data_IF_270946219771
#
_entry.id   IF_270946219771
#
_cell.length_a   1.000
_cell.length_b   1.000
_cell.length_c   1.000
_cell.angle_alpha   90.00
_cell.angle_beta   90.00
_cell.angle_gamma   90.00
#
_symmetry.space_group_name_H-M   'P 1'
#
loop_
_entity.id
_entity.type
_entity.pdbx_description
1 polymer ?
#
# COMPACT_ATOMS: atom_id res chain seq x y z
N UNK A 1 29.23 29.13 8.65
CA UNK A 1 29.42 28.35 7.85
C UNK A 1 28.18 27.08 8.63
N UNK A 2 27.05 26.99 8.31
CA UNK A 2 26.03 26.72 8.70
C UNK A 2 26.12 24.81 8.62
N UNK A 3 26.04 23.83 9.46
CA UNK A 3 25.94 22.42 9.03
C UNK A 3 24.71 22.16 9.27
N UNK A 4 24.07 21.54 8.33
CA UNK A 4 22.77 21.18 8.11
C UNK A 4 23.20 20.27 9.53
N UNK A 5 21.38 19.98 10.31
CA UNK A 5 21.64 19.84 11.36
C UNK A 5 20.54 17.98 10.53
N UNK A 6 21.41 16.85 10.63
CA UNK A 6 20.88 15.86 10.67
C UNK A 6 19.73 15.09 11.38
N UNK A 7 18.34 15.16 10.01
CA UNK A 7 17.19 15.15 10.68
C UNK A 7 17.14 13.30 10.67
N UNK A 8 16.90 13.05 11.91
CA UNK A 8 16.80 11.62 12.57
C UNK A 8 15.60 10.77 11.34
N UNK A 9 16.63 9.41 10.91
CA UNK A 9 16.43 9.03 9.69
C UNK A 9 14.84 8.14 9.86
N UNK A 10 14.05 8.05 11.03
CA UNK A 10 13.11 7.69 11.53
C UNK A 10 12.54 8.76 12.80
N UNK A 11 11.26 9.05 12.05
CA UNK A 11 10.28 9.89 12.97
C UNK A 11 9.29 9.08 13.34
N UNK A 12 8.90 8.01 14.36
CA UNK A 12 8.00 7.22 14.59
C UNK A 12 7.32 8.17 15.64
N UNK A 13 6.11 8.82 14.79
CA UNK A 13 4.89 9.11 16.07
C UNK A 13 4.53 8.39 16.77
N UNK A 14 4.32 8.51 18.19
CA UNK A 14 3.56 7.67 19.02
C UNK A 14 1.99 7.56 18.82
N UNK A 15 1.68 6.76 19.03
CA UNK A 15 0.01 5.94 19.19
C UNK A 15 -0.82 7.76 19.34
N UNK A 16 -1.02 7.87 18.39
CA UNK A 16 -2.07 8.80 18.31
C UNK A 16 -3.46 8.31 18.05
N UNK A 17 -3.91 7.68 19.34
CA UNK A 17 -5.34 7.21 19.90
C UNK A 17 -5.94 8.03 19.85
N UNK A 18 -7.16 8.14 18.83
CA UNK A 18 -8.20 8.93 18.71
C UNK A 18 -9.45 8.42 19.33
N UNK A 19 -9.01 7.98 20.37
CA UNK A 19 -10.46 8.02 21.51
C UNK A 19 -10.99 9.23 22.13
N UNK A 20 -11.00 10.21 21.71
CA UNK A 20 -11.64 11.45 22.52
C UNK A 20 -12.20 12.52 21.79
N UNK A 21 -13.76 12.76 21.94
CA UNK A 21 -14.68 13.65 21.78
C UNK A 21 -14.28 14.90 20.05
N UNK A 22 -15.22 14.37 19.39
CA UNK A 22 -16.38 15.30 18.80
C UNK A 22 -16.28 15.80 17.12
N UNK A 23 -17.03 15.28 16.37
CA UNK A 23 -17.38 15.42 15.20
C UNK A 23 -16.20 16.15 14.43
N UNK A 24 -15.31 16.05 14.87
CA UNK A 24 -14.00 16.25 13.93
C UNK A 24 -13.92 15.45 13.11
N UNK A 25 -14.86 15.13 11.51
CA UNK A 25 -14.46 14.49 10.64
C UNK A 25 -13.09 14.13 10.07
N UNK A 26 -11.88 14.26 10.47
CA UNK A 26 -10.72 14.96 9.95
C UNK A 26 -9.46 13.72 10.70
N UNK A 27 -8.90 13.24 9.76
CA UNK A 27 -7.61 12.85 10.23
C UNK A 27 -6.41 13.36 10.46
N UNK A 28 -6.24 13.67 11.88
CA UNK A 28 -5.21 14.74 12.45
C UNK A 28 -3.98 14.65 11.96
N UNK A 29 -3.87 13.30 11.40
CA UNK A 29 -2.76 13.18 11.27
C UNK A 29 -2.41 13.72 8.95
N UNK A 30 -3.37 13.12 8.49
CA UNK A 30 -3.75 14.28 7.23
C UNK A 30 -2.85 15.45 7.10
N UNK A 31 -4.24 15.99 8.40
CA UNK A 31 -3.74 17.12 8.56
C UNK A 31 -2.71 18.24 8.72
N UNK A 32 -2.13 17.35 9.67
CA UNK A 32 -0.64 18.01 10.07
C UNK A 32 0.47 17.31 9.22
N UNK A 33 0.59 16.69 8.00
CA UNK A 33 0.98 16.26 6.95
C UNK A 33 1.23 17.19 5.93
N UNK A 34 -0.65 17.67 5.17
CA UNK A 34 -0.48 18.85 4.63
C UNK A 34 -0.02 20.20 4.77
N UNK A 35 -0.44 20.34 6.41
CA UNK A 35 0.33 21.88 7.11
C UNK A 35 1.96 22.05 7.18
N UNK A 36 2.57 20.45 7.05
CA UNK A 36 3.72 20.24 7.24
C UNK A 36 4.60 20.56 5.90
N UNK A 37 3.67 19.52 4.97
CA UNK A 37 4.71 19.81 3.60
C UNK A 37 4.20 21.20 2.90
N UNK A 38 3.37 21.65 3.27
CA UNK A 38 3.08 22.93 2.71
C UNK A 38 3.86 24.11 3.43
N UNK A 39 4.34 24.11 4.31
CA UNK A 39 5.88 24.86 5.08
C UNK A 39 6.77 24.66 5.06
N UNK A 40 6.77 23.63 3.99
CA UNK A 40 8.44 23.03 3.55
C UNK A 40 8.56 22.76 2.01
N UNK A 41 8.82 24.36 1.42
CA UNK A 41 8.96 24.77 0.25
C UNK A 41 10.24 23.59 -0.73
N UNK A 42 11.15 23.08 0.52
CA UNK A 42 12.07 22.37 -0.22
C UNK A 42 12.00 20.95 0.10
N UNK A 43 10.81 20.25 0.68
CA UNK A 43 10.65 18.90 0.66
C UNK A 43 10.75 18.46 -0.69
N UNK A 44 11.10 17.47 -1.86
CA UNK A 44 10.87 16.91 -2.65
C UNK A 44 10.76 15.63 -2.65
N UNK A 45 10.82 14.87 -1.31
CA UNK A 45 10.57 13.60 -1.61
C UNK A 45 9.98 13.21 0.10
N UNK A 46 9.13 12.02 -0.02
CA UNK A 46 8.37 11.77 0.98
C UNK A 46 8.27 10.68 1.62
N UNK A 47 8.56 9.77 2.02
CA UNK A 47 8.40 8.35 2.33
C UNK A 47 7.46 8.04 3.53
N UNK A 48 6.15 7.65 3.30
CA UNK A 48 5.26 6.92 4.66
C UNK A 48 5.47 5.59 4.39
N UNK A 49 5.30 5.44 5.61
CA UNK A 49 5.09 4.28 6.11
C UNK A 49 3.99 3.37 6.94
N UNK A 50 2.90 2.67 7.34
CA UNK A 50 2.49 2.48 8.02
C UNK A 50 0.84 2.14 7.72
N UNK A 51 -0.14 2.24 8.80
CA UNK A 51 -1.84 2.26 8.82
C UNK A 51 -2.52 3.44 8.09
N UNK A 52 -2.68 4.07 7.02
CA UNK A 52 -3.41 4.99 6.25
C UNK A 52 -4.86 4.51 5.55
N UNK A 53 -5.65 5.12 5.36
CA UNK A 53 -6.84 5.53 4.48
C UNK A 53 -6.73 6.43 3.90
N UNK A 54 -7.57 6.81 2.94
CA UNK A 54 -8.05 7.47 1.43
C UNK A 54 -7.91 9.17 1.83
N UNK A 55 -7.88 9.39 3.54
CA UNK A 55 -8.17 11.08 3.83
C UNK A 55 -6.60 11.08 3.87
N UNK A 56 -5.62 10.26 3.73
CA UNK A 56 -4.15 10.48 3.53
C UNK A 56 -3.77 11.86 2.65
N UNK A 57 -4.35 11.27 1.11
CA UNK A 57 -4.19 11.86 0.17
C UNK A 57 -5.08 12.51 -0.45
N UNK A 58 -6.14 12.37 -0.10
CA UNK A 58 -7.51 13.69 -0.59
C UNK A 58 -8.41 13.75 0.93
N UNK A 59 -8.26 15.40 1.05
CA UNK A 59 -9.20 15.38 2.11
C UNK A 59 -10.72 15.42 1.69
N UNK A 60 -11.31 15.16 2.52
CA UNK A 60 -12.78 14.95 1.80
C UNK A 60 -13.37 16.03 1.55
N UNK A 61 -14.13 16.07 0.23
CA UNK A 61 -15.41 16.91 -0.43
C UNK A 61 -15.94 17.49 0.76
N UNK A 62 -16.27 17.27 1.87
CA UNK A 62 -17.13 18.73 2.91
C UNK A 62 -15.83 19.18 2.95
N UNK A 63 -14.98 19.66 2.59
CA UNK A 63 -13.59 20.76 2.80
C UNK A 63 -13.32 21.32 1.96
N UNK A 64 -14.40 21.35 0.52
CA UNK A 64 -14.06 22.31 -0.47
C UNK A 64 -14.90 23.36 -0.55
N UNK A 65 -16.38 23.53 -0.09
CA UNK A 65 -17.35 24.22 -0.50
C UNK A 65 -17.89 25.44 0.74
N UNK A 66 -17.56 25.29 1.82
CA UNK A 66 -17.17 25.55 3.47
C UNK A 66 -16.37 27.13 3.67
N UNK A 67 -15.07 27.18 3.18
CA UNK A 67 -14.13 28.07 3.85
C UNK A 67 -14.11 29.10 2.44
N UNK A 68 -14.55 29.91 2.15
CA UNK A 68 -14.71 31.43 1.44
C UNK A 68 -12.96 31.82 1.32
N UNK A 69 -11.94 31.61 1.73
CA UNK A 69 -10.29 31.67 1.95
C UNK A 69 -9.88 30.55 0.82
N UNK A 70 -10.93 29.52 0.28
CA UNK A 70 -10.62 28.45 -0.19
C UNK A 70 -10.99 29.12 -1.54
N UNK A 71 -10.72 30.01 -2.24
CA UNK A 71 -10.98 30.43 -3.12
C UNK A 71 -10.79 29.44 -4.68
N UNK A 72 -11.91 29.01 -5.04
CA UNK A 72 -11.83 28.61 -6.87
C UNK A 72 -10.82 27.54 -6.81
N UNK A 73 -10.06 26.65 -5.92
CA UNK A 73 -8.73 26.18 -6.31
C UNK A 73 -8.52 25.13 -5.25
N UNK A 74 -8.58 23.68 -5.43
CA UNK A 74 -7.78 22.96 -4.91
C UNK A 74 -6.03 23.20 -4.93
N UNK A 75 -6.08 24.04 -4.16
CA UNK A 75 -4.30 24.60 -4.09
C UNK A 75 -3.37 23.82 -4.19
N UNK A 76 -2.34 23.28 -5.18
CA UNK A 76 -1.63 22.17 -5.46
C UNK A 76 -0.97 22.09 -3.71
N UNK A 77 -1.35 21.54 -3.04
CA UNK A 77 -1.18 21.11 -1.45
C UNK A 77 0.38 20.89 -1.27
N UNK A 78 0.96 19.95 -2.79
CA UNK A 78 2.44 19.34 -2.66
C UNK A 78 3.21 19.85 -3.84
N UNK A 79 3.45 21.44 -3.91
CA UNK A 79 4.25 22.22 -5.30
C UNK A 79 5.74 21.59 -5.55
N UNK A 80 5.92 20.81 -3.85
CA UNK A 80 7.43 20.94 -4.71
C UNK A 80 8.43 19.17 -4.46
N UNK A 81 7.17 18.73 -4.12
CA UNK A 81 7.12 17.22 -4.11
C UNK A 81 7.28 16.58 -5.41
N UNK A 82 8.39 16.25 -5.56
CA UNK A 82 9.16 15.62 -6.80
C UNK A 82 9.21 14.03 -6.69
N UNK A 83 9.12 13.29 -5.39
CA UNK A 83 8.93 11.84 -5.06
C UNK A 83 8.01 11.62 -3.99
N UNK A 84 6.97 10.66 -4.46
CA UNK A 84 6.25 10.21 -2.92
C UNK A 84 6.08 8.67 -2.99
N UNK A 85 6.20 8.14 -1.77
CA UNK A 85 6.54 6.46 -1.51
C UNK A 85 5.59 6.05 -0.61
N UNK A 86 4.62 5.62 -0.58
CA UNK A 86 3.65 5.29 0.68
C UNK A 86 3.47 3.85 0.87
N UNK A 87 3.98 3.14 1.83
CA UNK A 87 4.02 1.21 1.96
C UNK A 87 2.81 1.55 3.19
N UNK A 88 1.74 0.81 2.64
CA UNK A 88 0.37 0.73 3.22
C UNK A 88 0.57 -0.75 4.33
N UNK A 89 0.49 -1.05 5.76
CA UNK A 89 0.13 -1.91 6.22
C UNK A 89 -1.21 -2.62 5.38
N UNK A 90 -1.24 -4.20 5.26
CA UNK A 90 -2.28 -4.92 5.15
C UNK A 90 -3.56 -4.84 5.65
N UNK A 91 -3.56 -3.77 6.87
CA UNK A 91 -4.72 -3.36 7.74
C UNK A 91 -5.23 -1.68 7.87
N UNK A 92 -6.47 -1.73 7.64
CA UNK A 92 -7.14 -0.65 8.10
C UNK A 92 -6.78 0.34 8.90
N UNK A 93 -7.24 1.48 9.11
CA UNK A 93 -7.49 2.13 10.40
C UNK A 93 -8.80 2.02 11.50
N UNK A 94 -9.32 1.80 10.31
CA UNK A 94 -10.94 1.39 11.02
C UNK A 94 -10.78 -0.21 11.43
N UNK A 95 -10.21 -0.83 10.98
CA UNK A 95 -10.07 -2.41 11.56
C UNK A 95 -10.61 -3.30 10.48
N UNK A 96 -9.91 -4.08 10.21
CA UNK A 96 -10.04 -5.34 9.19
C UNK A 96 -8.73 -4.86 7.98
N UNK A 97 -8.78 -5.43 6.88
CA UNK A 97 -7.67 -5.80 6.04
C UNK A 97 -8.29 -5.17 4.47
N UNK A 98 -7.22 -4.53 3.79
CA UNK A 98 -7.69 -4.19 2.20
C UNK A 98 -7.55 -5.17 1.44
N UNK A 99 -7.15 -6.86 1.91
CA UNK A 99 -7.13 -7.68 0.71
C UNK A 99 -7.98 -9.11 1.99
N UNK A 100 -8.87 -9.32 1.34
CA UNK A 100 -9.56 -10.83 1.56
C UNK A 100 -9.00 -11.62 1.31
N UNK A 101 -8.79 -13.15 2.56
CA UNK A 101 -8.52 -14.49 2.09
C UNK A 101 -9.40 -14.91 1.45
N UNK A 102 -9.61 -15.39 0.16
CA UNK A 102 -10.77 -16.24 -0.11
C UNK A 102 -10.08 -18.17 -0.05
N UNK A 103 -11.02 -18.48 1.17
CA UNK A 103 -10.72 -19.67 0.86
C UNK A 103 -11.24 -20.70 -0.38
N UNK A 104 -10.32 -21.48 -1.04
CA UNK A 104 -10.80 -21.65 -2.21
C UNK A 104 -11.65 -22.96 -2.27
N UNK A 105 -12.02 -23.23 -1.75
CA UNK A 105 -12.90 -24.79 -0.89
C UNK A 105 -14.37 -24.57 -0.63
N UNK A 106 -14.44 -22.55 -0.72
CA UNK A 106 -16.05 -22.58 -0.83
C UNK A 106 -16.78 -22.57 -1.56
N UNK A 107 -17.60 -23.84 -1.91
CA UNK A 107 -18.22 -23.80 -3.55
C UNK A 107 -19.49 -22.80 -3.27
N UNK A 108 -20.10 -22.01 -1.96
CA UNK A 108 -21.08 -21.38 -1.63
C UNK A 108 -21.02 -19.69 -2.15
N UNK A 109 -19.74 -19.16 -2.29
CA UNK A 109 -19.73 -17.89 -3.02
C UNK A 109 -19.68 -17.60 -4.27
N UNK A 110 -20.57 -18.60 -5.26
CA UNK A 110 -20.76 -18.01 -6.96
C UNK A 110 -21.79 -16.87 -6.22
N UNK A 111 -21.25 -15.57 -6.61
CA UNK A 111 -22.28 -14.54 -6.37
C UNK A 111 -23.33 -13.85 -5.69
N UNK A 112 -23.00 -14.61 -4.10
CA UNK A 112 -23.93 -13.61 -2.77
C UNK A 112 -22.96 -12.20 -2.61
N UNK A 113 -23.77 -11.17 -2.81
CA UNK A 113 -23.16 -10.13 -2.17
C UNK A 113 -24.05 -10.05 -0.70
N UNK A 114 -22.35 -9.92 -0.36
CA UNK A 114 -22.91 -9.68 1.57
C UNK A 114 -23.93 -8.21 1.37
N UNK A 115 -25.25 -8.17 1.52
CA UNK A 115 -25.70 -7.12 1.67
C UNK A 115 -25.75 -6.61 3.10
N UNK A 116 -25.23 -5.11 3.14
CA UNK A 116 -24.82 -4.80 4.30
C UNK A 116 -25.73 -4.27 5.48
N UNK A 117 -27.44 -5.47 5.35
CA UNK A 117 -27.98 -5.34 6.48
C UNK A 117 -28.06 -6.87 7.17
N UNK A 118 -26.81 -7.62 7.44
CA UNK A 118 -26.97 -8.85 7.90
C UNK A 118 -26.13 -8.98 9.20
N UNK A 119 -26.37 -8.90 9.69
CA UNK A 119 -25.78 -8.47 11.60
C UNK A 119 -25.04 -9.45 11.42
N UNK A 120 -23.75 -9.20 12.88
CA UNK A 120 -22.53 -9.82 12.29
C UNK A 120 -23.13 -11.64 13.50
N UNK A 121 -22.26 -12.65 13.43
CA UNK A 121 -22.40 -13.62 13.57
C UNK A 121 -21.88 -13.77 14.65
N UNK A 122 -23.17 -13.83 15.88
CA UNK A 122 -22.57 -13.17 17.32
C UNK A 122 -23.96 -12.77 17.77
N UNK A 123 -24.79 -11.42 17.12
CA UNK A 123 -26.17 -11.21 17.92
C UNK A 123 -27.49 -12.24 17.26
N UNK A 124 -27.35 -13.01 18.09
CA UNK A 124 -28.61 -13.31 18.08
C UNK A 124 -29.38 -12.56 19.03
N UNK A 125 -30.31 -12.13 18.40
CA UNK A 125 -31.72 -11.64 19.47
C UNK A 125 -32.52 -12.30 20.68
N UNK A 126 -31.42 -12.79 21.22
CA UNK A 126 -32.19 -13.70 22.77
C UNK A 126 -31.93 -12.39 23.52
N UNK A 127 -33.48 -11.85 23.76
CA UNK A 127 -34.18 -11.44 25.18
C UNK A 127 -34.32 -12.79 25.35
N UNK A 128 -34.68 -12.76 26.77
CA UNK A 128 -34.84 -13.82 27.63
C UNK A 128 -33.39 -15.00 28.41
N UNK A 129 -32.43 -14.67 28.81
CA UNK A 129 -32.43 -15.54 30.07
C UNK A 129 -31.27 -15.06 31.14
N UNK A 130 -31.40 -14.69 32.01
CA UNK A 130 -31.14 -14.53 33.57
C UNK A 130 -30.23 -15.75 33.83
N UNK A 131 -28.77 -16.32 33.92
CA UNK A 131 -28.14 -16.84 34.80
C UNK A 131 -26.58 -16.42 34.58
N UNK A 132 -26.35 -15.36 35.56
CA UNK A 132 -24.39 -15.50 35.55
C UNK A 132 -23.40 -16.32 35.43
N UNK A 133 -22.80 -16.72 34.65
CA UNK A 133 -21.58 -16.83 34.71
C UNK A 133 -20.71 -15.76 33.80
N UNK A 134 -19.64 -15.34 34.28
CA UNK A 134 -18.76 -14.17 34.08
C UNK A 134 -17.91 -14.83 32.85
N UNK A 135 -18.58 -14.79 31.70
CA UNK A 135 -17.35 -14.99 30.49
C UNK A 135 -16.20 -14.17 30.48
N UNK A 136 -15.32 -14.39 30.87
CA UNK A 136 -13.98 -13.46 30.92
C UNK A 136 -14.34 -12.79 29.47
N UNK A 137 -14.50 -11.88 28.85
CA UNK A 137 -13.63 -10.66 27.81
C UNK A 137 -12.51 -10.84 28.11
N UNK A 138 -11.90 -11.78 26.93
CA UNK A 138 -10.09 -11.81 26.88
C UNK A 138 -10.57 -10.43 26.00
N UNK A 139 -9.99 -9.45 27.03
CA UNK A 139 -9.57 -8.23 25.72
C UNK A 139 -8.54 -8.35 25.03
N UNK A 140 -9.13 -8.38 23.75
CA UNK A 140 -8.21 -8.37 22.39
C UNK A 140 -7.24 -7.05 22.01
N UNK A 141 -7.43 -6.50 23.36
CA UNK A 141 -5.83 -5.29 23.60
C UNK A 141 -4.51 -6.03 23.82
N UNK A 142 -4.23 -6.82 22.92
CA UNK A 142 -2.95 -7.25 23.19
C UNK A 142 -2.38 -5.91 22.29
N UNK A 143 -1.31 -5.17 23.06
CA UNK A 143 -0.43 -4.30 22.57
C UNK A 143 -0.01 -4.76 21.35
N UNK A 144 -0.28 -4.68 20.06
CA UNK A 144 0.22 -4.82 19.24
C UNK A 144 1.48 -4.22 18.62
N UNK A 145 2.42 -4.77 19.31
CA UNK A 145 3.88 -4.18 18.75
C UNK A 145 4.35 -4.92 17.30
N UNK A 146 5.13 -4.27 16.57
CA UNK A 146 5.80 -4.64 15.07
C UNK A 146 6.36 -6.37 14.95
N UNK A 147 6.39 -6.73 15.90
CA UNK A 147 6.94 -8.03 16.00
C UNK A 147 6.23 -9.39 16.07
N UNK A 148 6.35 -9.64 14.58
CA UNK A 148 5.83 -11.01 14.49
C UNK A 148 4.84 -11.17 14.71
N UNK A 149 3.80 -10.78 14.11
CA UNK A 149 1.97 -11.42 13.68
C UNK A 149 2.39 -12.67 13.04
N UNK A 150 2.19 -14.11 13.34
CA UNK A 150 1.95 -15.28 12.77
C UNK A 150 0.52 -14.50 12.44
N UNK A 151 0.35 -14.02 11.00
CA UNK A 151 -1.08 -14.27 10.29
C UNK A 151 -1.40 -15.66 10.22
N UNK A 152 -2.43 -15.98 10.39
CA UNK A 152 -2.78 -16.90 10.90
C UNK A 152 -3.07 -17.97 9.75
N UNK A 153 -1.93 -18.82 9.45
CA UNK A 153 -1.50 -19.10 8.07
C UNK A 153 -2.65 -19.40 7.08
N UNK A 154 -2.85 -18.88 6.53
CA UNK A 154 -4.61 -19.22 5.59
C UNK A 154 -3.66 -20.66 5.26
N UNK A 155 -5.00 -21.43 5.28
CA UNK A 155 -4.84 -22.84 4.54
C UNK A 155 -4.25 -22.71 3.01
N UNK A 156 -3.07 -24.01 2.63
CA UNK A 156 -2.84 -24.19 1.10
C UNK A 156 -4.00 -23.73 0.68
N UNK A 157 -3.20 -22.82 -0.58
CA UNK A 157 -4.27 -22.71 -1.88
C UNK A 157 -5.31 -21.17 -1.53
N UNK A 158 -5.47 -20.34 -0.93
CA UNK A 158 -5.70 -19.11 -0.67
C UNK A 158 -5.54 -18.10 -1.55
N UNK A 159 -6.41 -17.66 -2.27
CA UNK A 159 -6.06 -16.25 -3.25
C UNK A 159 -6.45 -15.10 -2.39
N UNK A 160 -5.13 -14.57 -2.40
CA UNK A 160 -5.36 -13.00 -1.99
C UNK A 160 -6.00 -12.28 -2.58
N UNK A 161 -7.35 -11.76 -2.47
CA UNK A 161 -7.45 -11.24 -3.74
C UNK A 161 -8.15 -9.40 -2.73
N UNK A 162 -7.83 -8.20 -3.40
CA UNK A 162 -8.00 -7.29 -3.29
C UNK A 162 -9.51 -7.02 -2.78
N UNK A 163 -10.17 -5.95 -1.66
CA UNK A 163 -11.58 -5.99 -1.62
C UNK A 163 -12.01 -4.64 -2.70
N UNK A 164 -12.76 -5.14 -3.66
CA UNK A 164 -12.90 -4.70 -4.88
C UNK A 164 -13.76 -3.49 -4.64
N UNK A 165 -14.62 -3.36 -3.51
CA UNK A 165 -16.38 -3.18 -3.54
C UNK A 165 -15.99 -2.09 -2.37
N UNK A 166 -15.17 -2.22 -1.37
CA UNK A 166 -15.12 -1.27 0.07
C UNK A 166 -13.89 -0.34 0.46
N UNK A 167 -12.41 -1.25 -0.07
CA UNK A 167 -12.02 -0.37 0.88
C UNK A 167 -10.29 0.04 -0.24
N UNK A 168 -10.09 -0.90 -0.91
CA UNK A 168 -8.91 -0.36 -1.33
C UNK A 168 -9.31 0.53 -2.95
N UNK A 169 -10.09 0.69 -3.29
CA UNK A 169 -10.49 1.64 -4.49
C UNK A 169 -10.40 2.71 -3.79
N UNK A 170 -11.13 3.33 -2.96
CA UNK A 170 -11.28 4.91 -2.20
C UNK A 170 -9.75 5.33 -1.76
N UNK A 171 -8.57 4.00 -1.63
CA UNK A 171 -7.28 4.61 -1.61
C UNK A 171 -6.92 4.99 -2.41
N UNK A 172 -6.90 3.99 -3.50
CA UNK A 172 -5.93 4.47 -5.20
C UNK A 172 -6.45 5.02 -6.00
N UNK A 173 -8.03 5.60 -5.90
CA UNK A 173 -8.60 6.81 -6.30
C UNK A 173 -7.86 7.95 -5.55
N UNK A 174 -8.27 8.25 -4.05
CA UNK A 174 -7.56 9.26 -3.34
C UNK A 174 -6.16 9.33 -3.69
N UNK A 175 -5.23 8.27 -3.86
CA UNK A 175 -3.39 8.47 -4.10
C UNK A 175 -3.63 9.00 -5.44
N UNK A 176 -3.87 8.13 -6.86
CA UNK A 176 -3.91 8.58 -8.52
C UNK A 176 -4.71 10.47 -8.51
N UNK A 177 -5.60 10.78 -7.63
CA UNK A 177 -6.60 12.11 -8.00
C UNK A 177 -4.81 13.00 -7.03
N UNK A 178 -4.39 12.70 -5.98
CA UNK A 178 -3.26 13.40 -5.62
C UNK A 178 -2.46 13.84 -6.21
N UNK A 179 -1.76 12.35 -7.14
CA UNK A 179 -0.48 12.47 -7.87
C UNK A 179 -0.63 13.28 -8.96
N UNK A 180 -1.89 13.50 -9.63
CA UNK A 180 -2.35 14.08 -10.75
C UNK A 180 -2.97 15.42 -11.09
N UNK A 181 -3.37 15.79 -9.40
CA UNK A 181 -3.69 17.40 -9.61
C UNK A 181 -3.15 18.10 -8.15
N UNK A 182 -2.58 17.29 -7.58
CA UNK A 182 -1.93 17.99 -6.26
C UNK A 182 -0.14 18.41 -6.56
N UNK A 183 0.29 17.07 -7.16
CA UNK A 183 1.69 16.95 -7.20
C UNK A 183 2.25 17.65 -8.71
N UNK A 184 2.13 19.20 -8.84
CA UNK A 184 2.61 19.35 -10.74
C UNK A 184 4.42 19.39 -11.00
N UNK A 185 5.40 18.62 -10.42
CA UNK A 185 6.52 18.48 -10.11
C UNK A 185 6.74 16.70 -10.06
N UNK A 186 5.57 16.07 -10.13
CA UNK A 186 5.73 14.40 -9.85
C UNK A 186 6.44 14.13 -10.52
N UNK A 187 7.84 13.36 -10.16
CA UNK A 187 8.55 12.60 -11.20
C UNK A 187 8.43 11.40 -10.78
N UNK A 188 7.93 10.55 -9.39
CA UNK A 188 8.26 9.54 -9.24
C UNK A 188 6.67 9.06 -8.10
N UNK A 189 6.23 7.70 -8.32
CA UNK A 189 4.81 8.05 -6.89
C UNK A 189 4.78 6.24 -6.90
N UNK A 190 4.85 5.84 -5.81
CA UNK A 190 4.49 4.24 -5.45
C UNK A 190 3.26 4.03 -3.99
N UNK A 191 2.58 3.42 -4.16
CA UNK A 191 1.67 2.85 -3.21
C UNK A 191 2.03 1.34 -3.52
N UNK A 192 2.07 0.58 -2.24
CA UNK A 192 2.70 -0.59 -2.37
C UNK A 192 2.13 -1.01 -0.69
N UNK A 193 1.83 -2.21 -0.57
CA UNK A 193 1.22 -3.36 0.17
C UNK A 193 2.25 -4.36 -0.07
N UNK A 194 2.26 -5.04 1.83
CA UNK A 194 2.87 -6.25 1.97
C UNK A 194 1.23 -7.29 1.97
N UNK A 195 1.61 -7.89 1.06
CA UNK A 195 0.49 -9.22 1.14
C UNK A 195 1.67 -10.25 1.42
N UNK A 196 0.22 -11.16 1.94
CA UNK A 196 1.25 -12.74 2.09
C UNK A 196 1.38 -13.30 0.78
N UNK A 197 1.99 -13.50 0.37
CA UNK A 197 2.53 -14.61 -0.29
C UNK A 197 1.97 -15.94 -0.62
N UNK A 198 0.64 -16.23 -1.92
CA UNK A 198 0.37 -17.75 -2.23
C UNK A 198 1.46 -18.51 -2.60
N UNK A 199 1.94 -19.44 -1.55
CA UNK A 199 2.92 -20.55 -1.69
C UNK A 199 1.95 -21.91 -3.05
N UNK A 200 2.29 -21.84 -4.30
CA UNK A 200 1.88 -22.65 -5.23
C UNK A 200 1.92 -24.61 -4.42
N UNK A 201 0.84 -24.88 -4.46
CA UNK A 201 0.84 -26.36 -4.13
C UNK A 201 1.03 -26.85 -5.02
N UNK A 202 2.80 -26.90 -5.27
CA UNK A 202 3.33 -27.57 -6.24
C UNK A 202 2.94 -29.14 -5.68
N UNK A 203 2.41 -30.22 -6.04
CA UNK A 203 2.53 -31.13 -6.02
C UNK A 203 2.79 -32.07 -4.93
N UNK A 204 1.49 -32.50 -3.78
CA UNK A 204 1.71 -32.51 -2.57
C UNK A 204 1.54 -34.82 -3.36
N UNK A 205 2.34 -34.80 -3.65
CA UNK A 205 2.99 -36.26 -3.98
C UNK A 205 4.00 -36.57 -2.64
N UNK A 206 3.48 -37.48 -1.94
CA UNK A 206 3.60 -38.13 -0.23
C UNK A 206 5.33 -37.98 -0.09
N UNK A 207 6.04 -37.31 0.75
CA UNK A 207 6.62 -37.71 1.89
C UNK A 207 6.62 -36.74 2.96
N UNK A 208 6.04 -37.78 3.69
CA UNK A 208 5.59 -37.19 5.12
C UNK A 208 6.50 -36.69 5.95
N UNK A 209 7.74 -36.67 6.12
CA UNK A 209 8.74 -36.60 7.04
C UNK A 209 9.53 -35.37 6.90
N UNK A 210 8.82 -34.69 8.02
CA UNK A 210 9.42 -33.69 8.99
C UNK A 210 10.39 -32.35 8.61
N UNK A 211 10.08 -32.00 7.83
CA UNK A 211 10.52 -30.61 7.57
C UNK A 211 9.96 -29.77 7.47
N UNK A 212 9.75 -29.12 8.68
CA UNK A 212 9.10 -27.56 9.34
C UNK A 212 10.19 -26.57 8.69
N UNK A 213 10.28 -26.96 7.26
CA UNK A 213 10.97 -25.63 6.42
C UNK A 213 10.20 -24.55 6.91
N UNK A 214 10.35 -23.40 7.73
CA UNK A 214 10.20 -22.16 7.92
C UNK A 214 8.99 -21.52 6.76
N UNK A 215 7.70 -22.20 7.29
CA UNK A 215 6.87 -21.22 6.63
C UNK A 215 6.71 -19.82 6.76
N UNK A 216 7.98 -19.46 7.25
CA UNK A 216 8.13 -17.94 8.35
C UNK A 216 8.24 -16.92 6.88
N UNK A 217 7.33 -16.41 6.48
CA UNK A 217 7.25 -15.27 6.20
C UNK A 217 7.60 -15.07 4.26
N UNK A 218 7.32 -15.96 3.33
CA UNK A 218 7.21 -15.12 2.11
C UNK A 218 6.15 -14.23 1.94
N UNK A 219 6.26 -13.17 2.07
CA UNK A 219 5.63 -11.37 1.91
C UNK A 219 5.92 -11.32 0.38
N UNK A 220 4.87 -11.31 -0.17
CA UNK A 220 4.71 -10.44 -1.42
C UNK A 220 4.53 -8.53 -1.67
N UNK A 221 5.34 -8.02 -2.66
CA UNK A 221 4.88 -7.01 -2.41
C UNK A 221 3.76 -6.52 -3.12
N UNK A 222 2.38 -6.04 -3.22
CA UNK A 222 1.67 -5.73 -4.53
C UNK A 222 2.09 -4.50 -4.05
N UNK A 223 1.38 -3.78 -5.72
CA UNK A 223 1.85 -1.83 -5.77
C UNK A 223 1.77 -1.53 -7.04
N UNK A 224 2.00 -0.20 -7.22
CA UNK A 224 1.23 0.89 -8.13
C UNK A 224 2.41 1.62 -7.95
N UNK A 225 3.23 1.70 -9.37
CA UNK A 225 5.05 2.35 -9.38
C UNK A 225 4.45 3.49 -10.78
N UNK A 226 4.29 4.76 -10.29
CA UNK A 226 4.22 5.97 -11.77
C UNK A 226 6.29 6.35 -11.69
N UNK A 227 6.88 6.79 -13.07
CA UNK A 227 7.69 7.45 -13.69
C UNK A 227 7.17 8.52 -14.36
N UNK A 228 8.06 9.77 -14.23
CA UNK A 228 7.88 10.60 -15.27
C UNK A 228 9.00 10.52 -16.44
N UNK A 229 9.01 10.79 -17.63
CA UNK A 229 9.94 10.63 -18.49
C UNK A 229 11.29 11.11 -18.25
N UNK A 230 12.36 10.06 -18.39
CA UNK A 230 14.00 10.53 -18.04
C UNK A 230 13.89 9.91 -16.80
N UNK A 231 13.33 9.98 -15.83
CA UNK A 231 13.51 8.83 -14.67
C UNK A 231 13.93 7.65 -14.16
N UNK A 232 14.69 7.79 -14.09
CA UNK A 232 15.43 6.02 -13.39
C UNK A 232 15.10 5.86 -11.90
N UNK A 233 14.35 4.42 -11.99
CA UNK A 233 14.10 4.40 -10.21
C UNK A 233 15.49 4.45 -9.56
N UNK A 234 15.07 4.99 -8.04
CA UNK A 234 16.08 4.90 -7.16
C UNK A 234 16.98 3.52 -6.86
N UNK A 235 18.15 3.22 -7.26
CA UNK A 235 19.01 2.16 -7.08
C UNK A 235 18.88 1.43 -5.58
N UNK A 236 18.76 2.23 -5.11
CA UNK A 236 18.39 1.09 -2.94
C UNK A 236 17.29 0.77 -3.15
N UNK A 237 16.03 0.78 -4.30
CA UNK A 237 14.67 -0.49 -4.25
C UNK A 237 15.14 -1.49 -5.01
N UNK A 238 15.06 -2.62 -3.97
CA UNK A 238 15.17 -3.80 -4.85
C UNK A 238 14.46 -4.19 -6.05
N UNK A 239 13.57 -3.74 -6.56
CA UNK A 239 12.85 -3.75 -8.08
C UNK A 239 14.02 -3.15 -8.89
N UNK A 240 14.06 -1.91 -9.08
CA UNK A 240 14.97 -1.16 -9.83
C UNK A 240 15.80 -2.09 -10.95
N UNK A 241 16.01 -2.85 -10.45
CA UNK A 241 17.16 -4.13 -11.06
C UNK A 241 16.30 -5.13 -12.20
N UNK A 242 14.96 -4.54 -12.21
CA UNK A 242 14.05 -5.29 -13.31
C UNK A 242 14.23 -4.82 -14.31
N UNK A 243 14.64 -5.06 -15.35
CA UNK A 243 15.09 -4.56 -16.39
C UNK A 243 13.89 -3.97 -17.42
N UNK A 244 12.31 -4.33 -16.94
CA UNK A 244 10.99 -3.81 -17.29
C UNK A 244 11.23 -2.18 -16.67
N UNK A 245 11.63 -2.15 -15.56
CA UNK A 245 11.70 -0.76 -15.17
C UNK A 245 12.31 0.49 -15.57
N UNK A 246 13.31 -0.25 -16.60
CA UNK A 246 14.59 0.60 -17.61
C UNK A 246 13.88 0.87 -19.17
N UNK A 247 12.69 0.17 -19.67
CA UNK A 247 12.27 -0.10 -20.95
C UNK A 247 11.26 1.39 -20.98
N UNK A 248 11.31 1.68 -21.88
CA UNK A 248 10.14 3.19 -21.96
C UNK A 248 10.48 4.38 -21.48
N UNK A 249 11.94 4.30 -20.98
CA UNK A 249 12.46 5.62 -20.45
C UNK A 249 12.03 7.26 -20.85
N UNK A 250 11.82 7.19 -21.93
CA UNK A 250 11.48 8.29 -22.74
C UNK A 250 10.43 8.66 -22.31
N UNK A 251 9.37 7.79 -22.03
CA UNK A 251 7.56 7.68 -21.76
C UNK A 251 7.56 8.18 -20.54
N UNK A 252 6.05 8.74 -19.87
CA UNK A 252 5.63 8.35 -18.76
C UNK A 252 5.65 6.40 -18.79
N UNK A 253 5.67 6.14 -17.22
CA UNK A 253 5.67 4.35 -17.05
C UNK A 253 4.78 4.50 -15.97
N UNK A 254 4.09 3.39 -15.94
CA UNK A 254 3.25 2.98 -14.92
C UNK A 254 3.20 1.33 -15.07
N UNK A 255 3.86 1.20 -14.01
CA UNK A 255 3.50 -0.75 -13.35
C UNK A 255 2.88 -1.05 -12.40
N UNK A 256 2.44 -2.29 -12.82
CA UNK A 256 1.31 -3.32 -11.61
C UNK A 256 2.12 -4.66 -11.48
N UNK A 257 2.30 -4.52 -9.99
CA UNK A 257 2.29 -5.81 -9.09
C UNK A 257 0.90 -5.75 -8.52
N UNK A 258 0.04 -6.31 -9.45
CA UNK A 258 -1.44 -6.45 -8.62
C UNK A 258 -1.49 -7.75 -8.90
N UNK A 259 -0.91 -8.93 -8.45
CA UNK A 259 -1.53 -10.42 -8.85
C UNK A 259 -2.13 -10.36 -9.36
N UNK A 260 -2.52 -10.34 -10.85
CA UNK A 260 -3.28 -10.49 -12.25
C UNK A 260 -4.97 -9.74 -11.80
N UNK A 261 -4.85 -9.14 -10.27
CA UNK A 261 -5.70 -8.04 -10.07
C UNK A 261 -5.76 -6.35 -10.78
N UNK A 262 -6.79 -6.16 -11.67
CA UNK A 262 -6.66 -5.21 -12.28
C UNK A 262 -7.99 -3.65 -11.25
N UNK A 263 -7.77 -2.55 -10.74
CA UNK A 263 -8.83 -1.77 -10.77
C UNK A 263 -9.32 -1.15 -11.75
N UNK A 264 -11.04 -1.15 -10.99
CA UNK A 264 -12.24 -0.52 -11.94
C UNK A 264 -11.69 0.46 -12.86
N UNK A 265 -12.04 0.83 -14.48
CA UNK A 265 -11.74 1.58 -15.18
C UNK A 265 -11.70 3.02 -15.15
N UNK A 266 -12.35 3.13 -14.20
CA UNK A 266 -12.62 4.56 -13.88
C UNK A 266 -11.05 5.03 -12.71
N UNK A 267 -10.89 3.83 -12.08
CA UNK A 267 -9.58 4.22 -11.33
C UNK A 267 -8.51 3.92 -11.94
N UNK A 268 -8.87 2.93 -13.05
CA UNK A 268 -7.55 2.83 -13.87
C UNK A 268 -7.19 4.56 -14.58
N UNK A 269 -8.15 4.44 -15.25
CA UNK A 269 -8.26 5.86 -15.85
C UNK A 269 -7.27 7.08 -14.90
N UNK A 270 -7.55 7.27 -13.89
CA UNK A 270 -7.18 8.23 -13.36
C UNK A 270 -5.73 7.63 -13.10
N UNK A 271 -4.90 6.59 -13.19
CA UNK A 271 -3.53 6.42 -13.10
C UNK A 271 -3.03 6.70 -14.40
N UNK A 272 -4.05 6.43 -15.61
CA UNK A 272 -3.11 6.63 -16.73
C UNK A 272 -2.98 8.14 -17.24
N UNK A 273 -3.89 9.09 -16.56
CA UNK A 273 -3.94 10.59 -16.44
C UNK A 273 -2.92 11.30 -15.68
N UNK A 274 -2.07 10.22 -14.48
CA UNK A 274 -0.97 11.09 -13.90
C UNK A 274 0.14 11.85 -14.36
N UNK A 275 0.22 12.83 -14.77
CA UNK A 275 1.11 13.59 -15.65
C UNK A 275 1.04 13.33 -17.15
N UNK A 276 -0.49 13.64 -17.57
CA UNK A 276 -0.64 13.50 -18.76
C UNK A 276 -0.49 14.75 -19.35
N UNK A 277 -1.08 15.64 -18.83
CA UNK A 277 -1.38 17.12 -18.65
C UNK A 277 0.42 17.80 -18.75
N UNK A 278 1.62 17.25 -18.20
CA UNK A 278 2.75 17.80 -17.68
C UNK A 278 3.31 17.25 -19.13
N UNK A 279 3.71 16.26 -19.54
CA UNK A 279 4.33 15.17 -20.07
C UNK A 279 4.03 14.64 -21.80
N UNK A 280 2.26 14.97 -21.97
CA UNK A 280 1.49 14.11 -23.02
C UNK A 280 0.76 12.80 -22.94
N UNK A 281 0.15 12.37 -23.54
CA UNK A 281 -0.39 11.07 -23.37
C UNK A 281 0.00 10.01 -23.47
N UNK A 282 1.31 10.08 -24.23
CA UNK A 282 2.01 8.13 -24.24
C UNK A 282 2.73 8.50 -22.34
N UNK A 283 2.15 6.79 -22.69
CA UNK A 283 1.92 6.38 -21.44
C UNK A 283 2.98 4.67 -21.91
N UNK A 284 4.11 4.01 -21.21
CA UNK A 284 4.14 2.65 -21.38
C UNK A 284 3.57 2.09 -19.83
N UNK A 285 2.65 1.22 -20.07
CA UNK A 285 2.10 0.97 -19.00
C UNK A 285 2.37 -0.66 -19.40
N UNK A 286 2.61 -1.46 -17.70
CA UNK A 286 3.15 -2.85 -17.89
C UNK A 286 2.67 -3.55 -16.71
N UNK A 287 2.30 -4.95 -16.92
CA UNK A 287 2.03 -5.71 -15.60
C UNK A 287 3.50 -5.72 -15.13
N UNK A 288 3.60 -6.16 -14.55
CA UNK A 288 5.24 -6.85 -13.47
C UNK A 288 4.72 -7.54 -12.77
N UNK A 289 5.36 -9.00 -12.35
CA UNK A 289 5.55 -9.73 -11.38
C UNK A 289 6.92 -9.62 -10.78
N UNK A 290 7.04 -8.99 -10.13
CA UNK A 290 8.17 -8.90 -9.20
C UNK A 290 8.37 -10.36 -8.57
N UNK A 291 9.86 -10.94 -8.54
CA UNK A 291 9.66 -12.38 -7.93
C UNK A 291 9.07 -12.19 -6.41
N UNK A 292 9.48 -12.97 -5.51
CA UNK A 292 9.28 -13.20 -3.89
C UNK A 292 10.62 -12.63 -3.38
N UNK A 293 10.43 -12.16 -2.08
CA UNK A 293 11.77 -11.39 -1.61
C UNK A 293 13.12 -11.98 -1.79
N UNK A 294 13.09 -13.45 -1.13
CA UNK A 294 13.76 -14.31 -1.40
C UNK A 294 14.17 -14.61 -2.63
N UNK A 295 13.50 -14.72 -3.69
CA UNK A 295 14.66 -14.68 -4.99
C UNK A 295 14.73 -13.34 -5.55
N UNK A 296 14.33 -12.31 -4.89
CA UNK A 296 15.22 -10.97 -5.25
C UNK A 296 15.98 -10.95 -5.07
N UNK A 297 16.97 -11.45 -3.85
CA UNK A 297 17.65 -11.54 -2.90
C UNK A 297 18.75 -12.15 -3.76
N UNK A 298 18.53 -13.34 -3.96
CA UNK A 298 19.15 -14.28 -4.53
C UNK A 298 19.91 -13.85 -6.12
N UNK A 299 18.86 -13.23 -7.21
CA UNK A 299 19.40 -12.31 -8.44
C UNK A 299 20.37 -11.21 -7.94
N UNK A 300 20.16 -10.55 -6.78
CA UNK A 300 21.04 -9.38 -6.01
C UNK A 300 22.21 -9.86 -5.92
N UNK A 301 22.53 -10.67 -5.04
CA UNK A 301 23.39 -11.64 -4.70
C UNK A 301 24.32 -11.95 -5.92
N UNK A 302 23.36 -12.95 -6.90
CA UNK A 302 24.21 -13.15 -8.29
C UNK A 302 24.77 -12.22 -9.06
N UNK A 303 24.21 -11.09 -9.15
CA UNK A 303 24.42 -9.83 -9.73
C UNK A 303 25.93 -9.06 -8.95
N UNK A 304 25.68 -9.37 -7.49
CA UNK A 304 27.13 -8.86 -7.17
C UNK A 304 28.05 -9.44 -6.73
N UNK A 305 28.00 -10.57 -6.98
CA UNK A 305 29.39 -11.93 -7.61
C UNK A 305 29.39 -11.47 -8.81
N UNK A 306 28.67 -11.16 -9.81
CA UNK A 306 29.29 -11.25 -11.08
C UNK A 306 30.05 -10.05 -10.94
N UNK A 307 29.81 -8.63 -10.90
CA UNK A 307 30.43 -7.15 -10.94
C UNK A 307 31.41 -8.06 -10.15
N UNK A 308 31.90 -8.53 -8.76
CA UNK A 308 32.71 -8.60 -8.97
C UNK A 308 34.13 -9.72 -9.51
N UNK A 309 33.65 -10.62 -10.27
CA UNK A 309 34.35 -10.98 -10.88
C UNK A 309 35.04 -10.60 -12.38
N UNK A 310 34.20 -9.57 -13.04
CA UNK A 310 34.28 -8.13 -13.80
C UNK A 310 35.34 -7.43 -13.10
N UNK A 311 35.42 -7.26 -12.38
CA UNK A 311 36.26 -6.08 -11.48
C UNK A 311 37.94 -6.51 -11.31
N UNK A 312 37.62 -7.97 -11.07
CA UNK A 312 38.75 -8.94 -10.88
C UNK A 312 39.86 -9.50 -12.23
N UNK A 313 38.36 -9.81 -13.53
CA UNK A 313 39.15 -9.86 -14.61
C UNK A 313 39.83 -8.78 -15.23
N UNK A 314 39.13 -7.69 -15.36
CA UNK A 314 39.99 -6.36 -15.35
C UNK A 314 41.27 -5.97 -14.79
N UNK A 315 41.91 -6.52 -14.12
CA UNK A 315 43.16 -6.43 -13.31
C UNK A 315 44.40 -7.34 -13.94
#
# INVERSE_FOLDING_TARGET
MWMPIPWADNFTHGNLNPTDTGTSDYDMLSNALGKAIASLPALKSLNLSGTFDSSLFWPPSSCTDKDPDYGDGLTCRWKSLESIRVHLDGRRPSGGTYFSMRNGNDPRTGGAISTENESPPGYSNSHLSQDGVPVSRQSETESFSTRQHTFSIAGRGTAVLPDHEGTLSPVLEAFAKACGCLMPKLRQAELSFTVPAIVPVSGVGGSADGATTSLLHDRRLWGVWYFSPGVVPDQDQRWCWHPEFCDGIDRRRLFWDTLTWLPADDIHELFINIGAQQHGPDLYEKDVSLPDSTAAERILEEQRKRRRLQEQAGR
#
